data_IF_527618070738
#
_entry.id   IF_527618070738
#
_cell.length_a   1.000
_cell.length_b   1.000
_cell.length_c   1.000
_cell.angle_alpha   90.00
_cell.angle_beta   90.00
_cell.angle_gamma   90.00
#
_symmetry.space_group_name_H-M   'P 1'
#
loop_
_entity.id
_entity.type
_entity.pdbx_description
1 polymer ?
#
# COMPACT_ATOMS: atom_id res chain seq x y z
N UNK A 1 -34.24 18.67 8.76
CA UNK A 1 -33.95 16.65 9.48
C UNK A 1 -32.41 16.74 9.04
N UNK A 2 -31.46 17.15 10.13
CA UNK A 2 -30.38 17.02 9.68
C UNK A 2 -29.57 15.63 9.27
N UNK A 3 -28.57 15.30 7.90
CA UNK A 3 -28.12 14.18 7.74
C UNK A 3 -26.97 14.30 8.68
N UNK A 4 -27.32 13.15 9.92
CA UNK A 4 -25.53 12.71 10.25
C UNK A 4 -24.28 12.05 9.79
N UNK A 5 -24.15 13.15 9.22
CA UNK A 5 -22.45 13.11 9.09
C UNK A 5 -21.76 12.60 10.06
N UNK A 6 -21.38 11.30 9.80
CA UNK A 6 -20.82 10.54 10.76
C UNK A 6 -19.26 10.87 10.88
N UNK A 7 -18.83 11.92 11.28
CA UNK A 7 -17.55 12.79 11.43
C UNK A 7 -16.62 11.27 11.30
N UNK A 8 -16.02 11.57 9.48
CA UNK A 8 -14.87 11.02 9.34
C UNK A 8 -13.68 11.10 10.26
N UNK A 9 -13.23 9.83 10.71
CA UNK A 9 -12.37 10.19 11.79
C UNK A 9 -10.86 10.94 11.16
N UNK A 10 -10.03 11.17 11.62
CA UNK A 10 -8.83 12.10 11.32
C UNK A 10 -8.15 10.97 10.44
N UNK A 11 -7.42 9.94 11.23
CA UNK A 11 -7.20 8.80 10.80
C UNK A 11 -7.63 7.94 9.14
N UNK A 12 -8.69 8.09 9.04
CA UNK A 12 -9.00 7.97 7.94
C UNK A 12 -9.23 9.25 6.93
N UNK A 13 -9.38 10.04 7.24
CA UNK A 13 -9.01 11.33 6.43
C UNK A 13 -7.40 11.47 5.86
N UNK A 14 -6.80 11.22 6.79
CA UNK A 14 -5.02 11.46 6.69
C UNK A 14 -4.51 10.26 6.04
N UNK A 15 -5.09 9.02 6.19
CA UNK A 15 -5.04 7.95 5.18
C UNK A 15 -5.13 7.61 3.57
N UNK A 16 -6.47 8.47 3.52
CA UNK A 16 -7.18 9.09 2.05
C UNK A 16 -6.14 9.92 1.31
N UNK A 17 -5.87 10.99 1.93
CA UNK A 17 -4.73 11.75 1.73
C UNK A 17 -3.78 11.62 1.23
N UNK A 18 -2.71 10.46 1.81
CA UNK A 18 -1.84 10.06 1.79
C UNK A 18 -1.31 9.08 0.68
N UNK A 19 -2.71 8.57 0.71
CA UNK A 19 -2.83 7.32 -0.11
C UNK A 19 -3.12 7.79 -1.53
N UNK A 20 -3.86 8.71 -1.50
CA UNK A 20 -3.76 9.48 -3.26
C UNK A 20 -2.56 10.23 -3.49
N UNK A 21 -1.67 11.03 -2.32
CA UNK A 21 -0.56 11.46 -2.71
C UNK A 21 0.34 10.90 -3.40
N UNK A 22 0.97 9.25 -2.60
CA UNK A 22 1.52 8.43 -3.07
C UNK A 22 1.07 7.87 -4.39
N UNK A 23 -0.41 7.80 -4.93
CA UNK A 23 -0.84 8.01 -6.60
C UNK A 23 -0.13 8.59 -7.22
N UNK A 24 -0.09 9.87 -7.09
CA UNK A 24 0.52 11.03 -7.64
C UNK A 24 1.57 11.42 -8.15
N UNK A 25 2.03 11.04 -6.77
CA UNK A 25 4.00 11.37 -6.77
C UNK A 25 4.47 9.90 -7.22
N UNK A 26 4.04 8.60 -7.59
CA UNK A 26 4.08 7.83 -8.38
C UNK A 26 4.14 8.23 -9.90
N UNK A 27 2.97 9.01 -10.03
CA UNK A 27 2.67 9.40 -11.72
C UNK A 27 3.61 10.41 -12.60
N UNK A 28 3.74 11.63 -11.43
CA UNK A 28 4.77 11.98 -11.59
C UNK A 28 6.21 11.90 -11.48
N UNK A 29 6.76 10.96 -10.70
CA UNK A 29 8.00 10.15 -10.95
C UNK A 29 8.09 9.58 -12.45
N UNK A 30 7.01 9.12 -13.00
CA UNK A 30 7.13 8.28 -14.45
C UNK A 30 6.99 9.21 -15.58
N UNK A 31 6.25 10.26 -15.38
CA UNK A 31 6.62 11.73 -16.18
C UNK A 31 7.60 12.63 -16.23
N UNK A 32 8.40 12.64 -14.99
CA UNK A 32 9.83 13.09 -14.71
C UNK A 32 10.77 12.31 -15.55
N UNK A 33 10.78 10.88 -15.40
CA UNK A 33 12.10 10.26 -15.33
C UNK A 33 11.86 9.37 -16.60
N UNK A 34 10.73 8.98 -17.01
CA UNK A 34 10.12 7.85 -18.63
C UNK A 34 10.36 6.49 -18.01
N UNK A 35 10.57 6.41 -16.51
CA UNK A 35 10.84 5.21 -16.14
C UNK A 35 9.61 4.84 -15.29
N UNK A 36 9.03 3.52 -15.50
CA UNK A 36 8.18 2.56 -14.97
C UNK A 36 8.32 2.59 -13.27
N UNK A 37 7.90 3.16 -12.74
CA UNK A 37 7.42 2.63 -10.89
C UNK A 37 7.70 1.07 -10.93
N UNK A 38 8.40 0.44 -10.47
CA UNK A 38 8.11 -0.98 -10.48
C UNK A 38 7.26 -1.82 -9.31
N UNK A 39 5.77 -1.30 -9.70
CA UNK A 39 4.59 -1.84 -9.23
C UNK A 39 4.77 -3.48 -9.21
N UNK A 40 5.87 -4.02 -10.16
CA UNK A 40 5.99 -5.39 -10.40
C UNK A 40 7.52 -5.84 -10.60
N UNK A 41 8.27 -6.82 -10.50
CA UNK A 41 9.67 -7.21 -10.42
C UNK A 41 9.47 -7.40 -12.64
N UNK A 42 9.99 -6.48 -13.11
CA UNK A 42 9.98 -6.78 -14.45
C UNK A 42 11.22 -6.79 -14.94
N UNK A 43 11.26 -7.97 -15.83
CA UNK A 43 12.57 -8.26 -15.80
C UNK A 43 13.25 -7.01 -17.15
N UNK A 44 14.50 -6.27 -16.71
CA UNK A 44 14.54 -5.23 -17.44
C UNK A 44 14.50 -5.49 -18.98
N UNK A 45 15.21 -6.68 -19.86
CA UNK A 45 15.18 -6.70 -21.24
C UNK A 45 13.48 -7.13 -21.80
N UNK A 46 12.72 -6.80 -21.01
CA UNK A 46 11.29 -6.62 -20.99
C UNK A 46 10.22 -5.04 -20.58
N UNK A 47 11.75 -4.59 -20.80
CA UNK A 47 10.76 -3.28 -19.96
C UNK A 47 9.83 -1.99 -21.21
N UNK A 48 8.27 -2.14 -20.81
CA UNK A 48 7.91 -1.27 -21.85
C UNK A 48 8.28 -0.10 -22.08
N UNK A 49 8.38 0.30 -23.21
CA UNK A 49 8.75 2.10 -23.99
C UNK A 49 8.71 2.72 -23.26
N UNK A 50 9.77 3.95 -23.07
CA UNK A 50 9.49 5.08 -22.60
C UNK A 50 7.98 5.85 -22.63
N UNK A 51 7.41 5.78 -23.70
CA UNK A 51 5.93 6.40 -24.20
C UNK A 51 5.20 5.89 -23.27
N UNK A 52 4.86 4.53 -22.70
CA UNK A 52 4.45 3.66 -21.84
C UNK A 52 4.32 4.45 -20.65
N UNK A 53 5.15 4.83 -20.00
CA UNK A 53 5.95 5.11 -19.23
C UNK A 53 5.15 6.36 -18.50
N UNK A 54 5.40 7.36 -19.53
CA UNK A 54 4.83 8.71 -19.84
C UNK A 54 3.18 8.42 -19.66
N UNK A 55 2.58 7.16 -20.31
CA UNK A 55 0.99 7.37 -20.52
C UNK A 55 0.70 6.80 -19.42
N UNK A 56 1.20 5.60 -18.38
CA UNK A 56 0.70 5.45 -17.21
C UNK A 56 0.99 6.20 -16.42
N UNK A 57 1.97 7.49 -16.16
CA UNK A 57 2.55 8.70 -15.05
C UNK A 57 0.81 9.14 -16.02
N UNK A 58 0.37 9.98 -16.67
CA UNK A 58 -0.79 10.44 -16.68
C UNK A 58 -2.00 10.05 -16.31
N UNK A 59 -2.18 8.59 -16.68
CA UNK A 59 -3.25 8.17 -15.74
C UNK A 59 -3.42 7.75 -14.27
N UNK A 60 -1.87 7.89 -13.54
CA UNK A 60 -1.64 7.77 -12.43
C UNK A 60 -1.85 8.77 -11.50
N UNK A 61 -1.14 9.97 -12.20
CA UNK A 61 -1.85 11.20 -11.72
C UNK A 61 -3.13 11.65 -11.49
N UNK A 62 -4.00 11.35 -12.83
CA UNK A 62 -5.51 11.57 -12.68
C UNK A 62 -6.37 10.58 -12.09
N UNK A 63 -5.66 9.98 -11.62
CA UNK A 63 -6.17 8.69 -10.84
C UNK A 63 -6.36 9.26 -9.19
N UNK A 64 -4.89 9.85 -9.00
CA UNK A 64 -4.43 9.84 -7.70
C UNK A 64 -5.32 11.34 -7.42
N UNK A 65 -5.53 12.30 -8.41
CA UNK A 65 -6.08 13.83 -8.44
C UNK A 65 -7.79 13.06 -7.95
N UNK A 66 -8.18 12.04 -8.85
CA UNK A 66 -9.76 11.83 -8.75
C UNK A 66 -10.28 11.30 -7.63
N UNK A 67 -8.78 10.93 -6.48
CA UNK A 67 -9.27 10.30 -5.36
C UNK A 67 -9.26 11.32 -3.94
N UNK A 68 -9.28 12.22 -4.33
CA UNK A 68 -8.47 13.89 -3.51
C UNK A 68 -10.26 14.60 -4.02
N UNK A 69 -11.07 14.70 -4.89
CA UNK A 69 -12.14 15.04 -5.19
C UNK A 69 -13.14 14.03 -4.77
N UNK A 70 -14.54 14.88 -4.43
CA UNK A 70 -15.52 14.05 -4.13
C UNK A 70 -16.54 13.42 -5.37
N UNK A 71 -16.31 13.91 -5.95
CA UNK A 71 -17.21 13.77 -7.49
C UNK A 71 -16.60 12.76 -7.70
N UNK A 72 -14.98 12.64 -8.50
CA UNK A 72 -14.72 11.49 -9.11
C UNK A 72 -13.88 10.38 -8.40
N UNK A 73 -14.20 10.31 -6.92
CA UNK A 73 -13.18 9.44 -6.17
C UNK A 73 -13.98 7.91 -6.43
N UNK A 74 -15.08 7.79 -6.50
CA UNK A 74 -15.64 6.68 -7.08
C UNK A 74 -15.30 5.90 -8.43
N UNK A 75 -14.92 7.03 -9.69
CA UNK A 75 -14.52 6.49 -10.66
C UNK A 75 -12.82 6.51 -11.29
N UNK A 76 -11.96 6.99 -9.74
CA UNK A 76 -10.58 7.25 -9.56
C UNK A 76 -10.31 5.37 -9.15
N UNK A 77 -11.37 5.63 -7.83
CA UNK A 77 -10.95 3.92 -7.28
C UNK A 77 -11.30 2.82 -7.93
N UNK A 78 -11.99 2.88 -9.00
CA UNK A 78 -12.68 2.19 -10.12
C UNK A 78 -11.16 1.75 -10.93
N UNK A 79 -11.33 2.52 -11.72
CA UNK A 79 -9.93 2.79 -12.90
C UNK A 79 -8.60 2.02 -11.79
N UNK A 80 -8.09 2.62 -11.01
CA UNK A 80 -7.13 1.83 -9.92
C UNK A 80 -7.55 0.63 -9.61
N UNK A 81 -8.31 0.12 -9.05
CA UNK A 81 -8.87 -1.27 -8.81
C UNK A 81 -8.47 -2.02 -10.32
N UNK A 82 -9.33 -1.30 -11.55
CA UNK A 82 -8.92 -2.37 -12.82
C UNK A 82 -7.49 -2.40 -12.81
N UNK A 83 -6.49 -1.43 -13.15
CA UNK A 83 -5.43 -1.69 -12.93
C UNK A 83 -4.74 -2.16 -11.91
N UNK A 84 -4.68 -2.49 -10.74
CA UNK A 84 -4.11 -3.43 -9.84
C UNK A 84 -4.79 -4.97 -10.11
N UNK A 85 -5.95 -4.92 -10.93
CA UNK A 85 -6.21 -6.36 -11.59
C UNK A 85 -5.50 -6.55 -12.74
N UNK A 86 -5.46 -5.83 -13.37
CA UNK A 86 -4.99 -6.56 -14.54
C UNK A 86 -3.11 -6.62 -14.11
N UNK A 87 -2.46 -5.82 -12.89
CA UNK A 87 -1.34 -5.98 -12.81
C UNK A 87 -0.82 -7.43 -11.81
N UNK A 88 -2.30 -7.60 -11.26
CA UNK A 88 -2.17 -8.68 -10.13
C UNK A 88 -2.40 -9.98 -11.06
N UNK A 89 -3.44 -10.41 -12.00
CA UNK A 89 -3.50 -11.60 -12.81
C UNK A 89 -2.46 -11.48 -14.22
N UNK A 90 -2.10 -10.21 -14.73
CA UNK A 90 -1.15 -10.29 -15.90
C UNK A 90 0.09 -10.50 -15.20
N UNK A 91 0.56 -10.01 -14.14
CA UNK A 91 2.20 -9.91 -14.02
C UNK A 91 2.18 -10.72 -12.83
N UNK A 92 1.60 -10.24 -11.81
CA UNK A 92 2.24 -10.66 -9.96
C UNK A 92 2.44 -11.80 -9.41
N UNK A 93 0.78 -12.23 -9.83
CA UNK A 93 0.29 -13.36 -9.87
C UNK A 93 0.88 -14.68 -10.64
N UNK A 94 0.93 -14.40 -12.00
CA UNK A 94 1.46 -15.51 -12.82
C UNK A 94 3.01 -15.60 -12.49
N UNK A 95 4.35 -14.26 -12.21
CA UNK A 95 5.53 -14.57 -11.65
C UNK A 95 5.53 -15.16 -10.25
N UNK A 96 4.78 -14.95 -9.52
CA UNK A 96 4.75 -15.71 -7.79
C UNK A 96 4.65 -17.45 -8.19
N UNK A 97 3.27 -17.93 -9.03
CA UNK A 97 3.19 -19.09 -9.49
C UNK A 97 4.15 -19.97 -10.09
N UNK A 98 5.11 -19.50 -11.65
CA UNK A 98 6.01 -19.59 -11.84
C UNK A 98 7.56 -19.95 -11.38
N UNK A 99 7.73 -19.10 -10.14
CA UNK A 99 8.77 -19.41 -9.29
C UNK A 99 8.39 -19.34 -7.96
N UNK A 100 6.86 -20.33 -7.33
CA UNK A 100 6.83 -20.74 -6.24
C UNK A 100 7.13 -20.89 -5.03
N UNK A 101 8.70 -21.58 -5.18
CA UNK A 101 9.50 -21.74 -4.53
C UNK A 101 10.07 -21.14 -3.97
N UNK A 102 10.36 -19.40 -4.44
CA UNK A 102 10.95 -18.65 -3.76
C UNK A 102 10.01 -17.60 -3.09
N UNK A 103 10.32 -17.53 -1.47
CA UNK A 103 8.87 -17.16 -0.96
C UNK A 103 8.87 -15.04 -1.31
N UNK A 104 10.28 -14.49 -1.77
CA UNK A 104 9.57 -13.11 -1.32
C UNK A 104 9.04 -12.57 -2.63
N UNK A 105 9.01 -13.80 -4.18
CA UNK A 105 7.95 -13.59 -5.16
C UNK A 105 6.33 -13.57 -4.69
N UNK A 106 5.97 -13.95 -3.34
CA UNK A 106 5.03 -13.61 -2.71
C UNK A 106 4.07 -12.16 -2.70
N UNK A 107 5.67 -11.35 -2.13
CA UNK A 107 5.17 -10.39 -1.52
C UNK A 107 4.17 -9.09 -2.47
N UNK A 108 4.43 -8.78 -3.27
CA UNK A 108 3.84 -8.29 -4.70
C UNK A 108 2.28 -8.75 -4.63
N UNK A 109 1.78 -9.82 -5.21
CA UNK A 109 0.39 -10.27 -4.72
C UNK A 109 -0.13 -9.94 -3.39
N UNK A 110 0.29 -10.29 -2.81
CA UNK A 110 -0.24 -10.01 -1.34
C UNK A 110 -0.68 -8.21 -0.76
N UNK A 111 0.85 -7.32 -1.31
CA UNK A 111 0.75 -5.81 -1.32
C UNK A 111 -0.66 -5.49 -2.31
N UNK A 112 -0.96 -5.98 -3.46
CA UNK A 112 -1.39 -5.30 -4.38
C UNK A 112 -2.98 -5.90 -3.78
N UNK A 113 -2.98 -6.87 -3.25
CA UNK A 113 -4.34 -7.11 -2.42
C UNK A 113 -4.63 -6.22 -1.14
N UNK A 114 -3.73 -5.67 -0.61
CA UNK A 114 -4.10 -4.47 0.13
C UNK A 114 -3.82 -3.50 0.04
N UNK A 115 -3.61 -2.95 -1.41
CA UNK A 115 -4.43 -1.69 -1.40
C UNK A 115 -5.17 -2.19 -2.46
N UNK A 116 -5.76 -2.43 -3.03
CA UNK A 116 -7.34 -3.33 -3.27
C UNK A 116 -7.89 -2.87 -2.18
N UNK A 117 -8.30 -3.32 -1.02
CA UNK A 117 -8.97 -3.37 0.26
C UNK A 117 -8.84 -1.70 0.84
N UNK A 118 -7.95 -1.33 0.50
CA UNK A 118 -7.14 0.24 0.59
C UNK A 118 -8.20 1.39 -0.65
N UNK A 119 -8.67 0.94 -1.53
CA UNK A 119 -8.96 1.69 -2.56
C UNK A 119 -10.50 1.42 -2.22
N UNK A 120 -11.09 0.35 -1.29
CA UNK A 120 -12.45 0.43 -1.39
C UNK A 120 -12.78 1.26 0.28
N UNK A 121 -11.43 1.60 1.25
CA UNK A 121 -11.55 2.11 2.15
C UNK A 121 -12.08 3.98 1.50
N UNK A 122 -10.79 3.94 0.84
CA UNK A 122 -10.61 5.23 -0.17
C UNK A 122 -12.25 5.71 -0.38
N UNK A 123 -12.59 4.92 -1.06
CA UNK A 123 -13.77 5.35 -2.32
C UNK A 123 -15.18 5.00 -1.24
N UNK A 124 -15.28 4.42 0.31
CA UNK A 124 -16.74 4.61 0.79
C UNK A 124 -17.04 5.33 1.46
N UNK A 125 -18.20 5.88 1.24
CA UNK A 125 -18.84 7.16 1.35
C UNK A 125 -20.43 7.55 2.06
N UNK A 126 -20.86 6.38 2.10
CA UNK A 126 -21.69 5.85 3.19
C UNK A 126 -23.20 6.28 2.70
N UNK A 127 -23.32 6.30 1.45
CA UNK A 127 -24.32 6.93 0.96
C UNK A 127 -25.12 5.92 0.20
N UNK A 128 -24.73 4.54 0.65
CA UNK A 128 -26.14 3.51 0.11
C UNK A 128 -26.35 2.98 -1.09
N UNK A 129 -25.25 3.63 -1.94
CA UNK A 129 -25.39 3.41 -3.32
C UNK A 129 -25.13 1.67 -3.79
N UNK A 130 -25.43 1.36 -4.98
CA UNK A 130 -25.14 -0.06 -5.01
C UNK A 130 -23.37 0.17 -5.36
N UNK A 131 -22.96 0.92 -5.94
CA UNK A 131 -21.23 1.05 -6.09
C UNK A 131 -20.60 1.20 -4.40
N UNK A 132 -21.08 2.07 -3.62
CA UNK A 132 -21.08 2.26 -2.10
C UNK A 132 -20.98 0.80 -1.88
N UNK A 133 -21.77 0.16 -1.70
CA UNK A 133 -21.92 -1.52 -1.16
C UNK A 133 -20.59 -2.24 -1.75
N UNK A 134 -20.40 -1.82 -2.75
CA UNK A 134 -19.12 -2.40 -3.45
C UNK A 134 -17.86 -2.35 -2.82
N UNK A 135 -17.75 -1.08 -2.71
CA UNK A 135 -16.73 -0.47 -1.97
C UNK A 135 -16.89 -0.93 -0.11
N UNK A 136 -17.67 -0.95 0.14
CA UNK A 136 -18.11 -1.26 1.90
C UNK A 136 -17.27 -3.10 1.57
N UNK A 137 -17.61 -3.99 0.66
CA UNK A 137 -17.09 -4.99 0.37
C UNK A 137 -15.49 -5.04 0.99
N UNK A 138 -14.70 -4.57 -0.27
CA UNK A 138 -13.41 -4.33 -0.32
C UNK A 138 -12.94 -3.70 0.59
N UNK A 139 -13.81 -2.52 1.28
CA UNK A 139 -13.29 -2.21 2.70
C UNK A 139 -13.19 -3.61 3.85
N UNK A 140 -13.94 -4.07 4.15
CA UNK A 140 -14.21 -5.44 5.09
C UNK A 140 -13.16 -6.85 4.58
N UNK A 141 -12.36 -6.26 2.94
CA UNK A 141 -11.60 -7.28 2.62
C UNK A 141 -10.21 -6.82 3.17
N UNK A 142 -10.47 -5.42 3.35
CA UNK A 142 -8.62 -4.91 3.92
C UNK A 142 -7.99 -5.20 5.03
N UNK A 143 -8.82 -5.38 6.20
CA UNK A 143 -7.65 -6.54 7.44
C UNK A 143 -7.16 -7.28 7.15
N UNK A 144 -8.03 -8.42 6.58
CA UNK A 144 -7.49 -9.88 6.20
C UNK A 144 -5.93 -9.37 4.85
N UNK A 145 -6.60 -8.55 4.01
CA UNK A 145 -5.24 -8.44 3.25
C UNK A 145 -3.91 -7.62 3.76
N UNK A 146 -4.50 -7.21 4.15
CA UNK A 146 -3.09 -6.15 4.77
C UNK A 146 -2.71 -7.19 6.06
N UNK A 147 -3.49 -7.67 6.62
CA UNK A 147 -2.78 -8.44 8.05
C UNK A 147 -2.17 -9.98 7.28
N UNK A 148 -2.57 -10.33 6.35
CA UNK A 148 -1.93 -11.53 5.42
C UNK A 148 -0.47 -11.13 4.74
N UNK A 149 -0.47 -9.73 3.96
CA UNK A 149 0.74 -8.85 3.57
C UNK A 149 1.98 -8.49 4.65
N UNK A 150 1.37 -7.68 5.99
CA UNK A 150 2.32 -7.18 6.91
C UNK A 150 2.77 -8.90 7.17
N UNK A 151 2.02 -10.08 7.93
CA UNK A 151 2.84 -10.86 8.68
C UNK A 151 3.48 -11.77 7.94
N UNK A 152 3.03 -11.85 6.43
CA UNK A 152 3.94 -12.65 5.28
C UNK A 152 5.60 -11.56 5.18
N UNK A 153 5.59 -10.61 5.02
CA UNK A 153 6.24 -9.57 4.65
C UNK A 153 7.82 -9.90 6.28
N UNK A 154 7.21 -9.66 7.92
CA UNK A 154 7.38 -10.07 8.32
C UNK A 154 8.12 -11.84 8.61
N UNK A 155 7.69 -12.42 8.41
CA UNK A 155 8.43 -13.93 8.68
C UNK A 155 9.16 -13.80 7.47
N UNK A 156 9.21 -13.04 6.03
CA UNK A 156 10.41 -13.12 5.18
C UNK A 156 11.85 -13.07 5.99
N UNK A 157 11.23 -11.78 6.75
CA UNK A 157 12.98 -11.15 7.44
C UNK A 157 13.38 -11.95 7.99
N UNK A 158 12.94 -13.15 8.81
CA UNK A 158 13.87 -14.42 9.14
C UNK A 158 14.52 -14.86 7.92
N UNK A 159 14.57 -15.39 6.87
CA UNK A 159 15.47 -16.43 5.92
C UNK A 159 16.17 -15.17 5.12
N UNK A 160 15.16 -13.95 5.14
CA UNK A 160 16.25 -13.17 4.25
C UNK A 160 16.73 -11.65 5.38
N UNK A 161 17.16 -12.57 6.48
CA UNK A 161 17.46 -11.20 7.82
C UNK A 161 19.10 -10.51 7.35
N UNK A 162 19.99 -11.02 6.69
CA UNK A 162 21.46 -10.86 6.24
C UNK A 162 21.14 -9.67 4.78
N UNK A 163 20.19 -9.65 4.20
CA UNK A 163 19.36 -9.13 3.42
C UNK A 163 18.95 -7.74 3.62
N UNK A 164 17.64 -7.70 4.24
CA UNK A 164 17.19 -7.03 5.02
C UNK A 164 18.09 -5.78 5.68
N UNK A 165 18.93 -6.33 6.40
CA UNK A 165 19.78 -5.97 7.48
C UNK A 165 21.20 -5.09 6.94
N UNK A 166 20.93 -5.20 5.23
CA UNK A 166 21.64 -4.48 4.77
C UNK A 166 21.09 -2.90 4.01
N UNK A 167 20.11 -3.43 3.94
CA UNK A 167 18.50 -2.03 3.41
C UNK A 167 18.93 -1.18 4.36
N UNK A 168 19.21 -0.93 5.92
CA UNK A 168 19.07 -0.33 7.21
C UNK A 168 20.39 0.52 6.75
N UNK A 169 20.35 1.72 6.93
CA UNK A 169 21.16 3.00 6.68
C UNK A 169 22.45 2.76 7.51
N UNK A 170 23.62 3.22 7.17
CA UNK A 170 24.98 2.76 8.01
C UNK A 170 25.13 3.73 9.31
N UNK A 171 24.23 4.27 9.26
CA UNK A 171 24.53 5.47 10.80
C UNK A 171 23.17 5.14 11.48
N UNK A 172 22.53 4.22 11.18
CA UNK A 172 21.57 3.24 12.00
C UNK A 172 22.21 1.79 13.06
N UNK A 173 22.23 2.47 14.18
CA UNK A 173 23.40 0.81 14.87
C UNK A 173 22.62 -0.40 15.08
N UNK A 174 22.63 -0.93 15.08
CA UNK A 174 22.43 -2.43 15.40
C UNK A 174 21.60 -3.12 14.25
N UNK A 175 21.69 -3.05 12.83
CA UNK A 175 21.11 -3.48 12.12
C UNK A 175 20.11 -4.55 11.80
N UNK A 176 20.73 -5.84 12.79
CA UNK A 176 20.25 -6.89 12.75
C UNK A 176 19.09 -7.22 14.22
N UNK A 177 19.25 -6.30 15.19
CA UNK A 177 18.65 -5.58 15.61
C UNK A 177 17.32 -5.28 14.97
N UNK A 178 17.15 -4.26 14.78
CA UNK A 178 15.88 -3.73 13.89
C UNK A 178 15.43 -4.42 12.79
N UNK A 179 15.97 -5.30 12.24
CA UNK A 179 15.62 -6.34 11.24
C UNK A 179 14.40 -7.03 11.72
N UNK A 180 14.84 -7.66 13.07
CA UNK A 180 14.30 -9.09 14.13
C UNK A 180 12.96 -7.85 14.38
N UNK A 181 13.27 -6.78 15.20
CA UNK A 181 11.98 -5.87 15.68
C UNK A 181 11.22 -5.82 14.44
N UNK A 182 11.74 -5.13 13.14
CA UNK A 182 10.42 -4.95 12.46
C UNK A 182 9.80 -6.33 12.15
N UNK A 183 10.82 -7.31 11.92
CA UNK A 183 9.88 -9.09 11.58
C UNK A 183 9.04 -9.05 12.68
N UNK A 184 8.96 -8.90 14.13
CA UNK A 184 8.16 -9.57 14.80
C UNK A 184 7.17 -8.54 14.72
N UNK A 185 7.40 -7.42 14.47
CA UNK A 185 6.34 -5.81 14.67
C UNK A 185 5.61 -5.94 13.96
N UNK A 186 5.91 -6.63 12.58
CA UNK A 186 4.91 -7.23 11.12
C UNK A 186 4.20 -7.90 11.07
N UNK A 187 4.63 -9.02 12.33
CA UNK A 187 3.69 -10.15 12.00
C UNK A 187 3.09 -9.68 13.41
N UNK A 188 3.25 -9.03 14.65
CA UNK A 188 2.33 -8.49 15.15
C UNK A 188 1.17 -7.80 15.10
N UNK A 189 1.58 -6.57 14.11
CA UNK A 189 0.83 -5.75 13.17
C UNK A 189 -0.67 -6.54 12.49
N UNK A 190 0.14 -7.78 11.68
CA UNK A 190 -0.58 -8.35 10.90
C UNK A 190 -1.81 -8.79 11.52
N UNK A 191 -1.00 -9.79 12.44
CA UNK A 191 -2.05 -10.58 13.56
C UNK A 191 -3.14 -9.83 14.26
N UNK A 192 -3.02 -8.84 14.48
CA UNK A 192 -3.15 -7.35 15.59
C UNK A 192 -4.15 -6.88 14.52
N UNK A 193 -4.37 -6.65 13.49
CA UNK A 193 -5.11 -5.66 12.54
C UNK A 193 -6.37 -6.94 12.22
N UNK A 194 -6.21 -7.92 12.66
CA UNK A 194 -7.64 -9.17 12.20
C UNK A 194 -8.28 -9.34 13.57
N UNK A 195 -7.52 -9.09 14.74
CA UNK A 195 -8.30 -9.11 15.97
C UNK A 195 -8.82 -7.87 16.30
N UNK A 196 -10.75 -7.99 16.47
CA UNK A 196 -11.14 -6.76 16.88
C UNK A 196 -11.29 -5.82 17.61
N UNK A 197 -10.28 -6.41 18.50
CA UNK A 197 -9.83 -5.77 19.71
C UNK A 197 -8.60 -4.58 19.47
N UNK A 198 -7.92 -5.36 18.84
CA UNK A 198 -6.91 -4.71 18.93
C UNK A 198 -6.60 -4.42 17.08
N UNK A 199 -7.51 -4.31 16.09
CA UNK A 199 -7.38 -3.70 15.07
C UNK A 199 -6.86 -2.08 14.94
N UNK A 200 -7.27 -1.70 15.53
CA UNK A 200 -7.37 0.06 15.37
C UNK A 200 -6.15 0.22 15.83
N UNK A 201 -5.23 -0.62 16.69
CA UNK A 201 -4.00 -0.02 17.63
C UNK A 201 -2.55 -0.12 16.82
N UNK A 202 -2.85 -1.66 16.19
CA UNK A 202 -2.27 -2.96 15.75
C UNK A 202 -2.03 -1.92 14.08
N UNK A 203 -3.17 -1.43 13.62
CA UNK A 203 -3.39 -0.71 11.94
C UNK A 203 -2.74 0.74 12.59
N UNK A 204 -2.67 1.14 13.35
CA UNK A 204 -1.96 2.86 13.50
C UNK A 204 -0.32 2.59 13.93
N UNK A 205 -0.50 1.29 14.36
CA UNK A 205 1.06 1.21 14.93
C UNK A 205 1.98 0.89 13.48
N UNK A 206 1.32 -0.03 12.40
CA UNK A 206 1.76 -0.67 11.68
C UNK A 206 1.61 0.68 10.55
N UNK A 207 0.93 1.71 10.18
CA UNK A 207 0.68 2.68 9.76
C UNK A 207 2.23 3.80 9.97
N UNK A 208 2.21 3.85 11.33
CA UNK A 208 3.15 4.79 11.48
C UNK A 208 4.49 4.17 11.53
N UNK A 209 5.01 2.90 11.48
CA UNK A 209 6.22 2.09 11.37
C UNK A 209 6.94 2.15 9.76
N UNK A 210 5.37 2.34 9.01
CA UNK A 210 6.18 1.94 7.62
C UNK A 210 5.84 3.42 6.77
N UNK A 211 4.94 4.05 7.28
CA UNK A 211 5.59 5.69 7.34
C UNK A 211 7.13 5.92 7.60
N UNK A 212 7.39 5.72 8.68
CA UNK A 212 8.83 5.97 9.49
C UNK A 212 9.81 5.62 8.43
N UNK A 213 9.76 4.50 7.90
CA UNK A 213 10.49 3.64 6.71
C UNK A 213 10.48 4.35 5.44
N UNK A 214 9.46 4.86 5.01
CA UNK A 214 9.28 5.83 3.99
C UNK A 214 10.86 7.12 4.37
N UNK A 215 11.22 7.80 5.38
CA UNK A 215 12.05 8.68 5.82
C UNK A 215 13.30 8.09 6.21
N UNK A 216 13.66 7.10 7.02
CA UNK A 216 14.34 6.62 7.42
C UNK A 216 15.11 5.28 6.60
N UNK A 217 14.52 4.95 5.72
CA UNK A 217 15.03 3.52 4.76
C UNK A 217 14.86 3.84 3.49
N UNK A 218 13.34 4.17 3.00
CA UNK A 218 13.56 4.20 1.19
C UNK A 218 14.28 5.40 0.78
N UNK A 219 14.27 6.66 1.48
CA UNK A 219 14.26 8.28 0.81
C UNK A 219 16.30 7.76 1.27
N UNK A 220 16.72 7.77 1.41
CA UNK A 220 18.11 7.84 2.07
C UNK A 220 19.08 6.81 0.92
N UNK A 221 17.92 5.36 1.02
CA UNK A 221 18.36 4.44 0.24
C UNK A 221 18.38 4.95 -1.72
N UNK A 222 17.02 5.54 -1.89
CA UNK A 222 16.80 6.05 -3.03
C UNK A 222 17.58 6.86 -3.53
N UNK A 223 18.43 8.05 -2.65
CA UNK A 223 19.15 9.22 -2.84
C UNK A 223 20.80 8.20 -2.65
N UNK A 224 20.72 7.17 -2.21
CA UNK A 224 22.61 6.62 -2.43
C UNK A 224 22.97 5.96 -3.87
N UNK A 225 21.79 5.21 -3.83
CA UNK A 225 21.77 4.26 -4.85
C UNK A 225 21.35 4.55 -6.15
N UNK A 226 20.87 5.91 -6.53
CA UNK A 226 19.46 6.52 -7.88
C UNK A 226 18.93 5.73 -8.47
N UNK A 227 18.14 4.49 -7.89
CA UNK A 227 17.46 2.97 -8.41
C UNK A 227 16.35 2.79 -8.57
N UNK A 228 15.33 3.04 -9.57
CA UNK A 228 14.06 3.31 -9.79
C UNK A 228 13.60 2.27 -8.31
N UNK A 229 13.73 1.17 -8.35
CA UNK A 229 13.39 0.41 -7.41
C UNK A 229 13.39 0.63 -6.12
N UNK A 230 14.30 1.41 -5.32
CA UNK A 230 14.04 1.77 -3.82
C UNK A 230 13.24 3.41 -4.27
N UNK A 231 12.82 4.00 -5.06
CA UNK A 231 11.85 5.11 -5.24
C UNK A 231 10.25 4.31 -5.23
N UNK A 232 10.02 3.37 -6.09
CA UNK A 232 9.63 2.61 -6.05
C UNK A 232 8.82 1.78 -4.52
N UNK A 233 10.16 1.34 -3.95
CA UNK A 233 9.51 0.93 -2.41
C UNK A 233 9.12 1.80 -1.66
N UNK A 234 9.73 3.22 -1.44
CA UNK A 234 9.21 4.15 -0.75
C UNK A 234 8.08 4.75 -1.30
N UNK A 235 7.17 4.58 -2.34
CA UNK A 235 5.91 5.00 -2.95
C UNK A 235 4.79 3.88 -2.65
N UNK A 236 5.54 2.45 -2.43
CA UNK A 236 4.55 1.36 -1.73
C UNK A 236 4.66 1.25 -0.35
N UNK A 237 5.74 1.62 0.15
CA UNK A 237 5.61 1.60 2.05
C UNK A 237 4.72 3.00 2.17
N UNK A 238 4.35 4.14 1.27
CA UNK A 238 3.91 5.38 1.77
C UNK A 238 2.06 4.33 1.25
N UNK A 239 1.71 3.62 0.16
CA UNK A 239 0.48 3.33 0.21
C UNK A 239 0.13 2.00 1.36
N UNK A 240 0.89 1.59 1.75
CA UNK A 240 0.84 0.33 2.57
C UNK A 240 0.10 1.00 3.95
N UNK A 241 1.42 2.25 4.50
CA UNK A 241 0.89 3.20 5.73
C UNK A 241 -0.57 3.44 5.45
N UNK A 242 -0.47 4.24 4.14
CA UNK A 242 -2.25 4.83 4.09
C UNK A 242 -2.80 4.17 4.15
N UNK A 243 -2.86 2.69 3.59
CA UNK A 243 -4.41 1.76 3.93
C UNK A 243 -4.20 1.20 5.35
N UNK A 244 -2.89 1.59 6.28
CA UNK A 244 -3.03 1.01 7.30
C UNK A 244 -3.95 1.72 8.75
N UNK A 245 -3.77 3.16 8.13
CA UNK A 245 -4.29 4.65 8.50
C UNK A 245 -5.72 4.60 8.51
N UNK A 246 -6.21 4.23 7.02
CA UNK A 246 -7.55 3.83 6.76
C UNK A 246 -8.24 3.01 7.66
N UNK A 247 -7.54 1.86 7.80
CA UNK A 247 -7.95 0.54 8.54
C UNK A 247 -8.33 1.26 9.84
N UNK A 248 -7.15 2.11 10.19
CA UNK A 248 -7.22 2.09 11.68
C UNK A 248 -8.23 3.47 11.70
N UNK A 249 -9.00 4.29 11.22
CA UNK A 249 -10.17 5.03 10.96
C UNK A 249 -11.24 4.33 10.98
N UNK A 250 -11.52 3.26 9.86
CA UNK A 250 -12.40 2.58 9.52
C UNK A 250 -13.28 1.58 10.57
N UNK A 251 -12.35 1.06 11.30
CA UNK A 251 -12.48 0.32 12.39
C UNK A 251 -13.30 0.43 13.37
N UNK A 252 -13.23 2.24 13.67
CA UNK A 252 -13.78 3.02 14.75
C UNK A 252 -15.23 3.45 13.98
N UNK A 253 -15.87 3.65 12.66
CA UNK A 253 -16.94 3.44 12.14
C UNK A 253 -17.60 2.32 12.33
N UNK A 254 -17.16 1.20 11.96
CA UNK A 254 -17.77 0.23 12.10
C UNK A 254 -18.15 -0.29 13.13
N UNK A 255 -17.55 0.39 14.27
CA UNK A 255 -18.15 -0.38 15.76
C UNK A 255 -19.44 0.55 16.18
N UNK A 256 -19.38 2.07 15.82
CA UNK A 256 -20.35 2.57 16.40
C UNK A 256 -21.35 2.33 15.67
N UNK A 257 -21.54 1.33 14.27
CA UNK A 257 -23.11 1.13 13.77
C UNK A 257 -23.34 -0.22 14.01
N UNK A 258 -22.96 -0.88 15.24
CA UNK A 258 -23.46 -1.99 15.81
C UNK A 258 -23.53 -1.88 17.37
#
# INVERSE_FOLDING_TARGET
MGELDSPETGQLRIGRILFALSVVASGIYQLVTGRFVNLVPVNPAHLPPASMAYLFGVILVLIGVGLLVRRTVSAAAIALAVLMLVLFFGFSLRVALAQASMGYVWVDPLMILAILGGVGLAAVRGDGSSLDRVFEKAARFAPWALGAFLAYCGALHFPYARYVAGLIPPWIPGHMFWTYFAAIALIAGGIGVLVPRTARVAATLSGIMLFSWVFLVHIPLAISTHTVSEVSRGFQAMQDSAVAFMLAGWSRVSRARY
#
